data_IF_595459339196
#
_entry.id   IF_595459339196
#
_cell.length_a   1.000
_cell.length_b   1.000
_cell.length_c   1.000
_cell.angle_alpha   90.00
_cell.angle_beta   90.00
_cell.angle_gamma   90.00
#
_symmetry.space_group_name_H-M   'P 1'
#
loop_
_entity.id
_entity.type
_entity.pdbx_description
1 polymer ?
#
# COMPACT_ATOMS: atom_id res chain seq x y z
N UNK A 1 -11.21 12.41 -3.90
CA UNK A 1 -10.00 12.17 -4.23
C UNK A 1 -9.41 12.30 -2.24
N UNK A 2 -8.69 11.29 -1.82
CA UNK A 2 -8.21 11.97 -0.70
C UNK A 2 -6.42 11.30 -0.11
N UNK A 3 -5.38 11.96 0.21
CA UNK A 3 -4.14 12.07 0.88
C UNK A 3 -4.48 9.49 1.10
N UNK A 4 -3.40 9.69 1.08
CA UNK A 4 -3.04 8.18 1.59
C UNK A 4 -2.78 8.01 3.04
N UNK A 5 -2.08 9.60 3.34
CA UNK A 5 -1.90 10.16 5.12
C UNK A 5 -3.54 10.74 5.50
N UNK A 6 -4.33 10.81 4.98
CA UNK A 6 -5.25 11.23 5.55
C UNK A 6 -5.93 10.15 6.66
N UNK A 7 -6.48 10.80 8.06
CA UNK A 7 -6.29 10.26 9.26
C UNK A 7 -7.72 8.92 8.90
N UNK A 8 -8.46 9.08 7.58
CA UNK A 8 -9.20 8.01 7.60
C UNK A 8 -8.98 7.23 6.68
N UNK A 9 -7.58 7.53 6.44
CA UNK A 9 -7.06 6.17 5.44
C UNK A 9 -6.22 4.82 6.13
N UNK A 10 -6.58 3.93 6.22
CA UNK A 10 -5.46 2.83 6.84
C UNK A 10 -4.64 1.86 6.04
N UNK A 11 -4.53 1.62 6.24
CA UNK A 11 -2.89 0.46 6.03
C UNK A 11 -2.28 -0.37 6.83
N UNK A 12 -2.27 -1.85 6.75
CA UNK A 12 -1.79 -1.96 7.23
C UNK A 12 -0.10 -2.80 7.07
N UNK A 13 1.35 -3.08 7.85
CA UNK A 13 1.95 -3.96 7.49
C UNK A 13 1.81 -5.10 7.26
N UNK A 14 1.50 -6.07 7.01
CA UNK A 14 1.78 -7.54 7.13
C UNK A 14 3.79 -8.16 7.03
N UNK A 15 3.70 -8.88 8.13
CA UNK A 15 4.58 -9.36 8.06
C UNK A 15 4.66 -10.86 7.34
N UNK A 16 5.84 -11.40 7.04
CA UNK A 16 5.96 -12.88 6.66
C UNK A 16 6.00 -13.29 7.61
N UNK A 17 5.31 -14.87 7.39
CA UNK A 17 4.90 -15.95 8.28
C UNK A 17 5.75 -17.38 8.02
N UNK A 18 6.04 -18.53 8.84
CA UNK A 18 6.81 -19.61 8.01
C UNK A 18 6.11 -19.97 7.03
N UNK A 19 6.73 -20.15 5.98
CA UNK A 19 6.69 -21.24 4.93
C UNK A 19 6.23 -19.58 3.76
N UNK A 20 5.97 -18.69 4.45
CA UNK A 20 6.27 -17.93 2.82
C UNK A 20 7.84 -17.57 2.59
N UNK A 21 8.06 -18.44 1.41
CA UNK A 21 9.60 -18.45 0.74
C UNK A 21 9.56 -17.58 -0.38
N UNK A 22 9.75 -16.49 0.20
CA UNK A 22 9.61 -15.09 -0.71
C UNK A 22 11.11 -14.38 -0.68
N UNK A 23 11.80 -14.81 0.11
CA UNK A 23 13.37 -14.52 0.67
C UNK A 23 13.25 -13.29 1.77
N UNK A 24 12.00 -12.88 2.55
CA UNK A 24 12.04 -12.55 3.76
C UNK A 24 12.21 -13.16 4.99
N UNK A 25 13.12 -12.74 6.44
CA UNK A 25 13.12 -13.60 7.39
C UNK A 25 11.55 -13.58 8.20
N UNK A 26 11.33 -14.71 8.44
CA UNK A 26 10.36 -14.45 9.30
C UNK A 26 9.98 -13.53 10.24
N UNK A 27 9.09 -12.79 10.46
CA UNK A 27 8.46 -11.51 11.20
C UNK A 27 8.60 -10.31 10.12
N UNK A 28 9.78 -10.27 9.16
CA UNK A 28 10.08 -8.93 8.62
C UNK A 28 8.88 -8.65 8.22
N UNK A 29 8.79 -7.13 7.95
CA UNK A 29 7.75 -6.76 6.45
C UNK A 29 7.49 -7.50 5.26
N UNK A 30 6.69 -8.15 4.73
CA UNK A 30 6.80 -8.29 3.70
C UNK A 30 5.70 -7.64 3.16
N UNK A 31 4.58 -7.02 3.49
CA UNK A 31 3.17 -6.66 2.82
C UNK A 31 3.08 -5.50 2.82
N UNK A 32 2.77 -4.58 2.19
CA UNK A 32 1.32 -3.07 2.51
C UNK A 32 -0.08 -3.91 1.75
N UNK A 33 -0.76 -3.42 2.88
CA UNK A 33 -2.30 -3.94 2.54
C UNK A 33 -3.19 -3.10 3.10
N UNK A 34 -4.47 -2.80 2.27
CA UNK A 34 -5.19 -2.24 2.31
C UNK A 34 -6.23 -2.30 3.69
N UNK A 35 -6.51 -1.94 4.96
CA UNK A 35 -7.41 -2.06 5.20
C UNK A 35 -8.79 -2.73 5.19
N UNK A 36 -9.19 -1.64 4.63
CA UNK A 36 -10.50 -1.68 3.82
C UNK A 36 -10.83 -2.86 2.54
N UNK A 37 -9.99 -3.34 1.93
CA UNK A 37 -10.58 -4.46 0.47
C UNK A 37 -9.72 -5.38 0.63
N UNK A 38 -8.59 -5.79 1.42
CA UNK A 38 -7.38 -6.08 1.74
C UNK A 38 -6.22 -6.60 0.49
N UNK A 39 -6.52 -5.43 -0.55
CA UNK A 39 -5.52 -5.03 -1.81
C UNK A 39 -4.12 -4.74 -1.10
N UNK A 40 -3.24 -6.37 -1.72
CA UNK A 40 -1.81 -6.03 -0.85
C UNK A 40 -1.01 -6.81 -2.03
N UNK A 41 0.44 -5.52 -1.45
CA UNK A 41 1.17 -5.31 -2.84
C UNK A 41 2.65 -5.72 -1.99
N UNK A 42 3.65 -6.95 -1.67
CA UNK A 42 5.40 -6.65 -1.57
C UNK A 42 5.71 -5.12 -1.20
N UNK A 43 6.68 -5.21 -0.11
CA UNK A 43 7.27 -4.34 0.17
C UNK A 43 8.45 -4.66 -0.30
N UNK A 44 9.10 -4.10 -1.30
CA UNK A 44 10.46 -4.38 -2.02
C UNK A 44 11.90 -4.53 -1.30
N UNK A 45 12.29 -6.09 -1.42
CA UNK A 45 13.75 -6.12 -0.89
C UNK A 45 14.94 -5.14 -1.66
N UNK A 46 16.12 -5.56 -0.80
CA UNK A 46 17.37 -4.71 -1.37
C UNK A 46 17.39 -4.46 -2.81
N UNK A 47 16.51 -5.38 -4.04
CA UNK A 47 16.81 -4.82 -4.85
C UNK A 47 16.17 -4.22 -5.85
N UNK A 48 14.69 -3.93 -5.02
CA UNK A 48 14.24 -2.50 -5.21
C UNK A 48 13.29 -2.94 -6.31
N UNK A 49 11.69 -2.34 -6.20
CA UNK A 49 10.75 -1.34 -7.44
C UNK A 49 9.58 -1.52 -6.73
N UNK A 50 9.63 -0.10 -7.09
CA UNK A 50 8.22 0.73 -7.83
C UNK A 50 6.46 0.99 -7.26
N UNK A 51 6.57 -0.29 -6.25
CA UNK A 51 5.11 -0.38 -5.96
C UNK A 51 4.40 1.16 -4.80
N UNK A 52 3.99 1.95 -4.95
CA UNK A 52 3.60 3.07 -3.94
C UNK A 52 2.52 2.67 -3.47
N UNK A 53 2.12 2.99 -2.47
CA UNK A 53 0.69 3.20 -1.49
C UNK A 53 -0.37 3.35 -2.02
N UNK A 54 -0.42 4.07 -3.08
CA UNK A 54 -1.23 4.99 -3.85
C UNK A 54 -1.66 4.13 -5.55
N UNK A 55 -0.64 2.78 -5.36
CA UNK A 55 -0.77 1.70 -6.45
C UNK A 55 -1.12 0.20 -6.39
N UNK A 56 -1.64 0.40 -4.74
CA UNK A 56 -2.64 -0.77 -4.51
C UNK A 56 -3.38 -1.38 -5.81
N UNK A 57 -3.67 -2.79 -5.62
CA UNK A 57 -4.94 -3.36 -6.39
C UNK A 57 -6.00 -3.61 -5.89
N UNK A 58 -6.83 -2.05 -5.80
CA UNK A 58 -7.75 -1.97 -5.27
C UNK A 58 -9.42 -2.71 -5.74
N UNK A 59 -10.12 -3.27 -4.94
CA UNK A 59 -10.91 -3.11 -5.16
C UNK A 59 -11.69 -2.16 -5.90
N UNK A 60 -13.02 -2.54 -6.60
CA UNK A 60 -13.66 -1.67 -7.33
C UNK A 60 -14.38 -0.75 -6.30
N UNK A 61 -14.87 -1.18 -4.85
CA UNK A 61 -15.80 -0.68 -4.34
C UNK A 61 -15.16 -0.36 -2.55
N UNK A 62 -13.73 -0.02 -3.30
CA UNK A 62 -12.95 0.10 -1.89
C UNK A 62 -13.41 1.84 -1.98
N UNK A 63 -13.44 2.30 -0.95
CA UNK A 63 -13.48 3.57 -0.71
C UNK A 63 -12.39 4.42 -0.80
N UNK A 64 -11.01 3.56 -0.53
CA UNK A 64 -9.60 4.27 -0.34
C UNK A 64 -8.80 3.81 -2.21
N UNK A 65 -9.94 3.23 -2.83
CA UNK A 65 -9.13 3.39 -4.09
C UNK A 65 -8.26 4.20 -4.74
N UNK A 66 -8.82 5.41 -4.72
CA UNK A 66 -8.60 6.51 -5.16
C UNK A 66 -7.77 7.68 -4.44
N UNK A 67 -6.61 6.84 -3.25
CA UNK A 67 -6.15 7.90 -2.80
C UNK A 67 -4.84 8.24 -3.67
N UNK A 68 -3.93 9.44 -3.11
CA UNK A 68 -2.58 10.33 -3.75
C UNK A 68 -1.93 11.13 -2.61
N UNK A 69 -0.72 10.86 -2.99
CA UNK A 69 -0.11 11.67 -1.82
C UNK A 69 -0.71 13.34 -1.84
N UNK A 70 -0.40 14.20 -1.21
CA UNK A 70 -0.73 15.51 -1.26
C UNK A 70 -0.27 16.44 -2.14
N UNK A 71 0.98 16.05 -2.58
CA UNK A 71 1.63 16.66 -3.77
C UNK A 71 1.51 16.18 -5.12
N UNK A 72 0.89 14.66 -5.36
CA UNK A 72 0.14 14.63 -6.38
C UNK A 72 -0.89 14.96 -6.60
N UNK A 73 -2.34 15.56 -5.81
CA UNK A 73 -3.12 16.32 -5.71
C UNK A 73 -3.32 17.65 -6.05
N UNK A 74 -1.89 18.52 -5.41
CA UNK A 74 -1.72 19.55 -5.54
C UNK A 74 -1.30 20.34 -6.57
N UNK A 75 0.04 19.06 -7.55
CA UNK A 75 0.54 19.09 -8.76
C UNK A 75 -0.14 18.28 -10.12
N UNK A 76 -1.38 17.61 -9.96
CA UNK A 76 -1.76 17.27 -10.98
C UNK A 76 -3.48 17.16 -11.20
N UNK A 77 -3.88 17.43 -9.47
CA UNK A 77 -5.46 17.05 -9.54
C UNK A 77 -5.95 18.43 -9.00
N UNK A 78 -5.36 19.44 -8.74
CA UNK A 78 -5.63 20.62 -8.38
C UNK A 78 -6.62 20.66 -6.86
N UNK A 79 -6.60 19.70 -5.87
CA UNK A 79 -7.20 19.78 -4.93
C UNK A 79 -6.55 19.18 -3.77
#
# INVERSE_FOLDING_TARGET
MRSFAAPETHFRIEVSKPGDHDGHQVGEPARLECDECGASVPIDGPDGHETAVDELPHSRGCSQRDVKSAWWMDHYAGV
#
